data_IF_043030681046
#
_entry.id   IF_043030681046
#
_cell.length_a   1.000
_cell.length_b   1.000
_cell.length_c   1.000
_cell.angle_alpha   90.00
_cell.angle_beta   90.00
_cell.angle_gamma   90.00
#
_symmetry.space_group_name_H-M   'P 1'
#
loop_
_entity.id
_entity.type
_entity.pdbx_description
1 polymer ?
#
# COMPACT_ATOMS: atom_id res chain seq x y z
N UNK A 1 -26.68 -3.52 -38.21
CA UNK A 1 -27.03 -3.46 -37.07
C UNK A 1 -25.70 -4.04 -36.02
N UNK A 2 -25.68 -5.51 -36.00
CA UNK A 2 -24.57 -6.30 -35.69
C UNK A 2 -23.60 -5.79 -35.63
N UNK A 3 -22.60 -5.78 -36.76
CA UNK A 3 -21.50 -5.09 -37.07
C UNK A 3 -20.73 -3.87 -36.66
N UNK A 4 -21.97 -2.85 -36.57
CA UNK A 4 -21.73 -1.32 -35.67
C UNK A 4 -21.79 -1.76 -34.02
N UNK A 5 -22.39 -2.75 -33.63
CA UNK A 5 -22.60 -3.08 -32.18
C UNK A 5 -21.26 -3.86 -32.05
N UNK A 6 -20.59 -4.65 -32.99
CA UNK A 6 -19.52 -4.66 -32.64
C UNK A 6 -17.64 -4.02 -32.64
N UNK A 7 -18.13 -2.90 -33.31
CA UNK A 7 -17.28 -2.42 -33.67
C UNK A 7 -17.05 -1.24 -32.52
N UNK A 8 -18.52 -1.34 -31.55
CA UNK A 8 -18.59 0.22 -30.46
C UNK A 8 -17.72 -1.01 -28.95
N UNK A 9 -18.17 -2.12 -29.38
CA UNK A 9 -17.97 -3.49 -28.41
C UNK A 9 -16.41 -2.95 -28.52
N UNK A 10 -15.43 -3.37 -29.76
CA UNK A 10 -14.04 -2.83 -29.26
C UNK A 10 -14.01 -1.95 -29.04
N UNK A 11 -14.02 -0.69 -29.73
CA UNK A 11 -14.19 0.62 -28.91
C UNK A 11 -14.20 0.93 -27.60
N UNK A 12 -15.38 0.25 -26.62
CA UNK A 12 -15.72 0.39 -25.37
C UNK A 12 -14.13 -0.25 -24.84
N UNK A 13 -14.12 -1.81 -25.07
CA UNK A 13 -13.04 -2.32 -24.28
C UNK A 13 -11.53 -2.22 -24.13
N UNK A 14 -11.19 -1.42 -25.56
CA UNK A 14 -10.04 0.06 -25.40
C UNK A 14 -10.40 0.60 -24.71
N UNK A 15 -10.82 1.17 -24.88
CA UNK A 15 -11.09 2.41 -23.66
C UNK A 15 -11.70 2.45 -22.20
N UNK A 16 -11.94 0.79 -22.21
CA UNK A 16 -11.91 0.66 -20.99
C UNK A 16 -10.42 0.83 -19.99
N UNK A 17 -9.74 -0.73 -20.86
CA UNK A 17 -8.54 -0.61 -20.33
C UNK A 17 -7.86 0.72 -20.42
N UNK A 18 -7.71 1.52 -21.21
CA UNK A 18 -7.06 2.98 -21.41
C UNK A 18 -7.36 3.50 -20.30
N UNK A 19 -8.58 3.77 -19.27
CA UNK A 19 -9.38 4.19 -18.72
C UNK A 19 -8.71 3.57 -17.04
N UNK A 20 -8.29 2.35 -17.17
CA UNK A 20 -7.60 1.20 -15.91
C UNK A 20 -6.23 1.70 -15.66
N UNK A 21 -5.56 2.05 -17.02
CA UNK A 21 -4.10 2.98 -17.28
C UNK A 21 -4.41 4.30 -16.26
N UNK A 22 -4.95 4.75 -17.15
CA UNK A 22 -5.20 6.23 -16.55
C UNK A 22 -5.23 6.28 -15.27
N UNK A 23 -5.97 5.30 -14.74
CA UNK A 23 -6.51 5.57 -12.83
C UNK A 23 -5.26 5.08 -11.93
N UNK A 24 -4.44 3.74 -12.90
CA UNK A 24 -3.11 3.34 -12.29
C UNK A 24 -2.07 4.72 -12.24
N UNK A 25 -2.37 5.39 -13.28
CA UNK A 25 -1.41 6.57 -13.29
C UNK A 25 -1.67 7.85 -12.20
N UNK A 26 -3.03 7.69 -12.41
CA UNK A 26 -3.72 8.95 -11.65
C UNK A 26 -3.36 9.08 -10.05
N UNK A 27 -3.26 7.77 -9.70
CA UNK A 27 -3.55 7.26 -7.70
C UNK A 27 -1.49 7.33 -8.00
N UNK A 28 -0.88 6.83 -8.25
CA UNK A 28 0.66 6.80 -8.61
C UNK A 28 1.08 8.29 -8.20
N UNK A 29 0.27 9.51 -8.87
CA UNK A 29 0.59 10.19 -9.14
C UNK A 29 -0.06 10.96 -8.00
N UNK A 30 -0.96 10.93 -7.53
CA UNK A 30 -1.41 11.23 -6.53
C UNK A 30 -0.60 10.70 -4.92
N UNK A 31 -0.38 9.34 -4.94
CA UNK A 31 0.44 8.79 -3.73
C UNK A 31 1.90 9.52 -4.02
N UNK A 32 2.85 9.67 -4.95
CA UNK A 32 3.83 10.22 -4.77
C UNK A 32 3.74 11.93 -4.30
N UNK A 33 2.75 12.40 -4.35
CA UNK A 33 2.65 13.84 -4.37
C UNK A 33 2.00 14.09 -2.63
N UNK A 34 1.52 13.39 -2.36
CA UNK A 34 0.82 12.74 -1.06
C UNK A 34 2.35 12.78 0.28
N UNK A 35 3.08 11.99 -0.71
CA UNK A 35 4.62 11.99 0.15
C UNK A 35 5.29 12.96 0.20
N UNK A 36 5.31 13.82 -0.57
CA UNK A 36 6.17 14.52 -1.35
C UNK A 36 5.65 15.97 -0.39
N UNK A 37 4.19 16.23 -0.47
CA UNK A 37 3.66 16.85 0.99
C UNK A 37 3.84 16.72 2.24
N UNK A 38 3.67 15.43 2.38
CA UNK A 38 3.75 15.21 3.99
C UNK A 38 5.85 15.60 4.59
N UNK A 39 6.30 15.35 3.99
CA UNK A 39 7.62 15.97 3.91
C UNK A 39 8.18 16.81 3.60
N UNK A 40 7.89 17.81 2.89
CA UNK A 40 8.43 19.16 2.38
C UNK A 40 7.57 20.59 2.82
N UNK A 41 6.36 20.09 2.87
CA UNK A 41 5.47 21.18 3.16
C UNK A 41 5.21 21.68 4.50
N UNK A 42 5.77 23.04 5.04
CA UNK A 42 5.67 23.18 6.45
C UNK A 42 4.69 24.98 6.18
N UNK A 43 4.29 25.08 7.14
CA UNK A 43 3.80 26.47 7.66
C UNK A 43 1.93 26.57 6.55
N UNK A 44 1.21 27.73 7.05
CA UNK A 44 -0.18 27.78 6.33
C UNK A 44 -0.35 27.91 4.71
N UNK A 45 0.44 28.81 4.15
CA UNK A 45 0.28 29.15 2.90
C UNK A 45 0.50 28.23 1.87
N UNK A 46 1.65 27.78 2.16
CA UNK A 46 2.45 26.29 1.46
C UNK A 46 1.15 25.21 1.31
N UNK A 47 1.00 25.03 2.75
CA UNK A 47 0.04 23.94 3.10
C UNK A 47 -1.25 24.01 2.23
N UNK A 48 -2.07 25.10 1.89
CA UNK A 48 -3.03 25.27 1.40
C UNK A 48 -2.92 25.64 -0.42
N UNK A 49 -1.97 25.44 -0.92
CA UNK A 49 -1.61 25.68 -2.27
C UNK A 49 -1.41 24.16 -2.54
N UNK A 50 -0.86 23.11 -1.86
CA UNK A 50 -0.29 21.85 -1.98
C UNK A 50 -1.59 20.93 -1.80
N UNK A 51 -2.51 21.63 -0.80
CA UNK A 51 -3.71 21.02 -0.79
C UNK A 51 -4.69 20.76 -2.01
N UNK A 52 -4.59 22.19 -2.47
CA UNK A 52 -5.51 22.67 -3.72
C UNK A 52 -4.68 21.56 -4.84
N UNK A 53 -3.40 21.48 -5.16
CA UNK A 53 -3.14 20.70 -6.19
C UNK A 53 -3.55 19.06 -5.61
N UNK A 54 -3.77 18.74 -4.73
CA UNK A 54 -3.85 17.05 -4.04
C UNK A 54 -5.36 17.24 -4.59
N UNK A 55 -6.36 18.10 -4.34
CA UNK A 55 -7.71 18.01 -5.02
C UNK A 55 -7.68 17.58 -6.06
N UNK A 56 -6.92 18.64 -7.14
CA UNK A 56 -6.98 18.56 -8.38
C UNK A 56 -6.69 17.11 -8.79
N UNK A 57 -5.15 16.23 -8.19
CA UNK A 57 -4.82 14.85 -8.56
C UNK A 57 -5.75 14.26 -8.01
N UNK A 58 -6.75 14.26 -7.08
CA UNK A 58 -7.66 13.23 -6.50
C UNK A 58 -9.17 13.44 -7.12
N UNK A 59 -9.11 14.31 -7.60
CA UNK A 59 -10.38 14.68 -9.36
C UNK A 59 -9.67 13.50 -10.22
N UNK A 60 -8.55 14.03 -10.89
CA UNK A 60 -8.06 12.91 -12.02
C UNK A 60 -8.21 11.95 -11.93
N UNK A 61 -8.53 11.02 -10.38
CA UNK A 61 -8.33 9.59 -9.95
C UNK A 61 -10.12 9.63 -9.98
N UNK A 62 -10.88 10.19 -9.67
CA UNK A 62 -12.13 10.28 -9.67
C UNK A 62 -13.02 10.28 -11.30
N UNK A 63 -12.18 11.00 -11.82
CA UNK A 63 -12.09 11.31 -13.68
C UNK A 63 -12.38 9.62 -14.28
N UNK A 64 -11.15 9.05 -14.01
CA UNK A 64 -10.75 7.82 -14.60
C UNK A 64 -11.55 6.57 -13.98
N UNK A 65 -12.00 6.89 -12.85
CA UNK A 65 -12.35 5.91 -12.70
C UNK A 65 -14.29 5.85 -12.71
N UNK A 66 -14.66 6.99 -12.99
CA UNK A 66 -15.85 7.41 -13.92
C UNK A 66 -16.21 7.16 -14.78
N UNK A 67 -14.99 7.36 -15.49
CA UNK A 67 -15.00 6.72 -17.39
C UNK A 67 -14.87 5.24 -17.32
N UNK A 68 -14.37 4.72 -16.65
CA UNK A 68 -14.06 3.04 -16.53
C UNK A 68 -15.88 2.90 -16.44
N UNK A 69 -16.08 3.68 -15.48
CA UNK A 69 -17.59 2.58 -14.86
C UNK A 69 -18.57 2.92 -16.13
N UNK A 70 -18.42 4.38 -16.89
CA UNK A 70 -19.39 4.53 -17.87
C UNK A 70 -19.08 3.65 -19.19
N UNK A 71 -17.62 3.18 -19.61
CA UNK A 71 -17.74 2.11 -20.42
C UNK A 71 -17.98 1.03 -20.08
N UNK A 72 -17.68 0.29 -18.77
CA UNK A 72 -18.24 -1.41 -18.35
C UNK A 72 -19.82 -1.04 -18.33
N UNK A 73 -20.68 -0.12 -18.09
CA UNK A 73 -21.98 -0.20 -18.08
C UNK A 73 -22.50 -0.20 -19.36
N UNK A 74 -21.79 0.58 -20.72
CA UNK A 74 -21.75 0.51 -22.31
C UNK A 74 -21.78 -1.15 -22.35
N UNK A 75 -20.88 -1.80 -22.04
CA UNK A 75 -19.94 -3.23 -22.41
C UNK A 75 -20.84 -4.08 -21.95
N UNK A 76 -21.60 -4.07 -20.62
CA UNK A 76 -22.26 -5.07 -20.38
C UNK A 76 -23.80 -4.99 -20.83
N UNK A 77 -23.93 -3.32 -21.87
CA UNK A 77 -25.43 -3.58 -22.48
C UNK A 77 -25.28 -3.99 -24.10
N UNK A 78 -23.91 -4.45 -24.41
CA UNK A 78 -23.38 -4.84 -25.43
C UNK A 78 -23.32 -6.16 -25.63
N UNK A 79 -22.99 -7.13 -24.10
CA UNK A 79 -22.96 -8.42 -24.61
C UNK A 79 -22.01 -8.73 -23.32
N UNK A 80 -20.82 -8.08 -22.46
CA UNK A 80 -20.21 -8.18 -21.56
C UNK A 80 -20.35 -9.14 -20.54
N UNK A 81 -20.40 -10.31 -20.27
CA UNK A 81 -20.50 -11.26 -18.83
C UNK A 81 -20.49 -10.04 -17.78
N UNK A 82 -21.25 -10.18 -16.56
CA UNK A 82 -21.23 -9.51 -15.41
C UNK A 82 -19.74 -9.79 -14.60
N UNK A 83 -19.86 -11.44 -14.72
CA UNK A 83 -18.59 -12.08 -13.54
C UNK A 83 -16.86 -11.91 -15.13
N UNK A 84 -16.92 -10.99 -15.71
CA UNK A 84 -15.92 -11.07 -16.42
C UNK A 84 -14.73 -10.65 -15.70
N UNK A 85 -13.48 -11.48 -15.51
CA UNK A 85 -12.33 -11.22 -14.70
C UNK A 85 -11.33 -10.16 -14.82
N UNK A 86 -11.52 -9.97 -16.57
CA UNK A 86 -10.48 -8.57 -16.62
C UNK A 86 -11.00 -7.56 -16.34
N UNK A 87 -12.62 -7.30 -16.51
CA UNK A 87 -13.48 -6.28 -16.59
C UNK A 87 -14.43 -6.40 -15.25
N UNK A 88 -13.51 -6.18 -14.38
CA UNK A 88 -14.85 -6.30 -13.27
C UNK A 88 -15.60 -5.00 -12.68
N UNK A 89 -15.94 -4.96 -11.52
CA UNK A 89 -16.65 -3.55 -11.13
C UNK A 89 -15.61 -2.84 -10.20
N UNK A 90 -15.89 -1.76 -10.36
CA UNK A 90 -14.89 -0.72 -9.77
C UNK A 90 -15.71 0.15 -8.00
N UNK A 91 -15.60 -0.66 -7.70
CA UNK A 91 -15.75 0.16 -6.13
C UNK A 91 -15.02 1.54 -5.76
N UNK A 92 -15.84 1.98 -4.82
CA UNK A 92 -15.38 3.50 -4.33
C UNK A 92 -13.69 3.05 -3.78
N UNK A 93 -14.12 1.97 -2.74
CA UNK A 93 -12.43 1.96 -1.92
C UNK A 93 -11.78 1.60 -2.99
N UNK A 94 -11.66 1.26 -4.17
CA UNK A 94 -10.62 0.87 -5.08
C UNK A 94 -9.77 2.29 -5.47
N UNK A 95 -10.30 3.15 -5.45
CA UNK A 95 -10.02 4.86 -5.95
C UNK A 95 -8.40 4.58 -5.12
N UNK A 96 -8.68 4.04 -3.99
CA UNK A 96 -7.54 4.05 -2.38
C UNK A 96 -6.00 3.68 -2.46
N UNK A 97 -6.32 2.99 -3.26
CA UNK A 97 -5.44 1.55 -3.45
C UNK A 97 -3.62 2.27 -3.23
N UNK A 98 -3.12 1.61 -2.26
CA UNK A 98 -1.62 1.89 -2.21
C UNK A 98 -0.84 0.83 -3.31
N UNK A 99 -0.88 1.52 -4.21
CA UNK A 99 0.34 1.11 -5.41
C UNK A 99 1.64 0.11 -4.84
N UNK A 100 1.44 -1.29 -4.50
CA UNK A 100 2.32 -2.16 -4.14
C UNK A 100 3.39 -1.42 -2.79
N UNK A 101 2.58 -0.59 -1.82
CA UNK A 101 3.63 0.07 -0.87
C UNK A 101 3.33 -0.63 0.36
N UNK A 102 4.50 -0.84 1.30
CA UNK A 102 4.73 -1.15 2.28
C UNK A 102 3.50 -1.16 3.50
N UNK A 103 2.84 -1.76 4.39
CA UNK A 103 2.06 -1.52 5.28
C UNK A 103 3.19 -0.87 6.59
N UNK A 104 2.18 -0.37 7.27
CA UNK A 104 2.69 -0.20 8.75
C UNK A 104 3.34 -1.85 9.26
N UNK A 105 3.99 -1.83 10.57
CA UNK A 105 3.92 -2.53 10.93
C UNK A 105 2.34 -2.94 12.22
N UNK A 106 1.33 -4.01 12.09
CA UNK A 106 0.51 -4.06 12.78
C UNK A 106 -0.68 -3.91 11.76
N UNK A 107 -0.83 -3.50 10.54
CA UNK A 107 -1.85 -3.05 10.02
C UNK A 107 -2.31 -4.79 9.43
N UNK A 108 -3.58 -4.79 8.60
CA UNK A 108 -4.13 -5.97 7.96
C UNK A 108 -3.91 -5.70 6.74
N UNK A 109 -3.11 -6.76 6.09
CA UNK A 109 -2.99 -6.85 4.53
C UNK A 109 -4.16 -6.17 3.58
N UNK A 110 -4.70 -5.24 3.72
CA UNK A 110 -5.79 -5.27 1.86
C UNK A 110 -4.90 -5.66 1.04
N UNK A 111 -5.60 -6.55 0.72
CA UNK A 111 -5.08 -6.92 -1.24
C UNK A 111 -5.60 -5.33 -1.72
N UNK A 112 -3.98 -5.65 -2.75
CA UNK A 112 -4.29 -4.53 -4.13
C UNK A 112 -6.04 -4.61 -4.56
N UNK A 113 -6.10 -3.99 -4.71
CA UNK A 113 -7.78 -4.05 -5.95
C UNK A 113 -7.15 -4.97 -7.09
N UNK A 114 -8.35 -5.60 -7.93
CA UNK A 114 -7.78 -6.46 -8.98
C UNK A 114 -6.72 -5.83 -10.34
N UNK A 115 -7.62 -4.56 -10.75
CA UNK A 115 -6.71 -3.69 -11.57
C UNK A 115 -5.29 -3.19 -11.90
N UNK A 116 -5.08 -3.53 -10.34
CA UNK A 116 -3.86 -4.05 -10.34
C UNK A 116 -2.77 -4.70 -10.88
N UNK A 117 -3.38 -5.86 -11.23
CA UNK A 117 -3.13 -6.94 -11.68
C UNK A 117 -3.52 -7.08 -13.04
N UNK A 118 -4.50 -6.31 -13.85
CA UNK A 118 -4.99 -6.44 -15.13
C UNK A 118 -4.53 -5.40 -15.81
N UNK A 119 -3.30 -5.94 -15.91
CA UNK A 119 -2.64 -4.91 -17.70
C UNK A 119 -2.92 -6.55 -18.38
N UNK A 120 -3.48 -5.94 -19.50
CA UNK A 120 -3.75 -6.43 -20.05
C UNK A 120 -3.65 -5.43 -22.26
N UNK A 121 -2.52 -5.88 -22.76
CA UNK A 121 -2.40 -5.54 -23.82
C UNK A 121 -3.49 -6.72 -24.57
N UNK A 122 -5.23 -5.79 -25.23
CA UNK A 122 -6.30 -6.91 -26.15
C UNK A 122 -5.57 -7.68 -27.10
N UNK A 123 -4.36 -7.63 -27.54
CA UNK A 123 -3.99 -8.52 -28.62
C UNK A 123 -2.90 -9.31 -28.82
N UNK A 124 -2.56 -9.83 -27.60
CA UNK A 124 -1.23 -10.74 -27.09
C UNK A 124 -1.48 -12.39 -26.67
N UNK A 125 -0.71 -13.22 -27.69
CA UNK A 125 -0.72 -14.58 -27.09
C UNK A 125 -0.82 -14.72 -26.00
N UNK A 126 -1.44 -15.79 -24.98
CA UNK A 126 -1.38 -16.34 -23.75
C UNK A 126 0.22 -16.52 -23.17
N UNK A 127 1.42 -16.94 -24.25
CA UNK A 127 2.43 -17.17 -23.61
C UNK A 127 2.85 -15.26 -23.37
N UNK A 128 2.92 -14.91 -24.69
CA UNK A 128 3.00 -13.09 -24.34
C UNK A 128 2.56 -12.33 -23.15
N UNK A 129 1.03 -13.02 -22.81
CA UNK A 129 0.65 -12.33 -21.65
C UNK A 129 1.13 -12.73 -20.26
N UNK A 130 1.49 -14.13 -20.32
CA UNK A 130 2.47 -14.66 -18.85
C UNK A 130 3.97 -13.85 -18.71
N UNK A 131 4.52 -13.43 -19.76
CA UNK A 131 5.88 -12.91 -19.83
C UNK A 131 5.55 -11.23 -19.62
N UNK A 132 4.37 -11.01 -19.99
CA UNK A 132 4.45 -9.34 -19.50
C UNK A 132 3.79 -8.88 -18.46
N UNK A 133 3.35 -10.03 -17.44
CA UNK A 133 2.81 -10.34 -16.22
C UNK A 133 3.89 -10.51 -15.59
N UNK A 134 4.50 -11.06 -15.54
CA UNK A 134 5.76 -11.53 -14.91
C UNK A 134 7.02 -10.37 -15.35
N UNK A 135 7.01 -9.40 -16.11
CA UNK A 135 7.74 -8.44 -16.48
C UNK A 135 7.18 -7.31 -15.23
N UNK A 136 5.64 -6.98 -15.38
CA UNK A 136 5.28 -6.06 -14.28
C UNK A 136 5.84 -6.09 -13.14
N UNK A 137 5.29 -7.76 -12.66
CA UNK A 137 5.20 -8.05 -11.01
C UNK A 137 6.49 -8.29 -10.66
N UNK A 138 7.69 -8.17 -12.02
CA UNK A 138 9.59 -8.19 -11.21
C UNK A 138 9.50 -7.65 -10.00
N UNK A 139 9.54 -5.98 -10.70
CA UNK A 139 9.25 -4.69 -9.75
C UNK A 139 8.70 -4.83 -8.13
N UNK A 140 7.40 -5.42 -8.77
CA UNK A 140 6.51 -5.81 -7.48
C UNK A 140 6.82 -6.69 -6.64
N UNK A 141 7.86 -7.58 -7.17
CA UNK A 141 8.04 -8.99 -6.69
C UNK A 141 9.42 -8.57 -5.65
N UNK A 142 10.35 -7.76 -6.26
CA UNK A 142 11.71 -7.39 -5.98
C UNK A 142 11.19 -6.77 -4.87
N UNK A 143 10.01 -5.61 -4.34
CA UNK A 143 9.51 -4.84 -3.41
C UNK A 143 8.87 -5.82 -2.39
N UNK A 144 7.98 -6.93 -2.48
CA UNK A 144 7.54 -7.54 -1.69
C UNK A 144 8.67 -8.62 -1.48
N UNK A 145 9.08 -9.05 -1.40
CA UNK A 145 10.30 -9.90 -1.54
C UNK A 145 11.30 -9.14 -0.25
N UNK A 146 11.66 -7.65 -0.64
CA UNK A 146 12.89 -6.71 0.22
C UNK A 146 11.72 -6.78 1.74
N UNK A 147 10.45 -6.24 1.52
CA UNK A 147 9.90 -5.88 2.37
C UNK A 147 9.22 -6.97 3.62
N UNK A 148 9.82 -8.68 2.76
CA UNK A 148 9.25 -9.81 4.16
C UNK A 148 10.64 -9.94 4.77
N UNK A 149 11.37 -10.04 3.65
CA UNK A 149 13.24 -9.71 4.40
C UNK A 149 13.45 -9.07 5.28
N UNK A 150 13.13 -7.73 4.97
CA UNK A 150 12.95 -6.56 6.22
C UNK A 150 12.59 -6.65 7.29
N UNK A 151 10.83 -7.54 7.45
CA UNK A 151 10.08 -7.55 7.94
C UNK A 151 10.40 -9.17 9.27
N UNK A 152 11.20 -9.68 8.13
CA UNK A 152 11.89 -11.03 9.17
C UNK A 152 13.24 -10.34 10.25
N UNK A 153 14.29 -9.49 9.43
CA UNK A 153 14.96 -9.21 10.33
C UNK A 153 14.34 -8.46 11.60
N UNK A 154 13.82 -7.29 11.14
CA UNK A 154 12.84 -6.42 12.38
C UNK A 154 12.08 -7.92 13.43
N UNK A 155 11.85 -8.89 13.14
CA UNK A 155 11.36 -10.36 13.67
C UNK A 155 12.29 -10.09 14.90
N UNK A 156 13.45 -10.94 14.23
CA UNK A 156 14.83 -11.33 14.76
C UNK A 156 15.18 -10.42 15.89
N UNK A 157 15.95 -8.77 15.41
CA UNK A 157 16.31 -7.93 16.45
C UNK A 157 15.35 -7.56 17.40
N UNK A 158 14.10 -7.55 17.18
CA UNK A 158 13.04 -7.22 18.46
C UNK A 158 13.08 -8.60 19.41
N UNK A 159 13.11 -10.00 18.82
CA UNK A 159 13.65 -11.12 19.87
C UNK A 159 14.72 -11.40 20.92
N UNK A 160 15.91 -10.47 20.02
CA UNK A 160 17.10 -10.04 20.89
C UNK A 160 17.09 -8.96 21.86
N UNK A 161 16.82 -7.87 21.27
CA UNK A 161 16.38 -6.62 22.37
C UNK A 161 15.22 -6.99 23.33
N UNK A 162 14.22 -8.21 23.13
CA UNK A 162 13.71 -8.44 24.37
C UNK A 162 14.63 -9.49 25.53
N UNK A 163 15.13 -10.06 24.76
CA UNK A 163 16.34 -10.90 25.56
C UNK A 163 17.29 -10.03 26.32
N UNK A 164 17.92 -8.72 24.89
CA UNK A 164 18.75 -8.07 26.14
C UNK A 164 18.02 -7.41 27.33
N UNK A 165 16.95 -6.93 27.02
CA UNK A 165 16.11 -6.09 27.98
C UNK A 165 15.59 -6.48 29.61
N UNK A 166 15.48 -8.02 29.37
CA UNK A 166 15.20 -9.18 30.56
C UNK A 166 16.72 -8.95 31.48
N UNK A 167 17.83 -9.60 30.77
CA UNK A 167 18.96 -9.69 30.98
C UNK A 167 19.74 -8.03 31.44
N UNK A 168 19.32 -7.30 30.75
CA UNK A 168 19.55 -5.58 31.72
C UNK A 168 18.97 -5.40 32.73
N UNK A 169 17.38 -6.30 33.00
CA UNK A 169 17.03 -6.02 34.12
C UNK A 169 17.13 -6.99 35.51
N UNK A 170 17.43 -7.91 34.84
CA UNK A 170 18.01 -9.27 35.95
C UNK A 170 19.59 -8.71 36.43
N UNK A 171 20.55 -7.73 35.45
CA UNK A 171 21.72 -7.15 35.81
C UNK A 171 21.71 -6.40 36.80
N UNK A 172 20.82 -4.77 36.30
CA UNK A 172 20.14 -3.92 37.32
C UNK A 172 19.83 -4.23 38.96
N UNK A 173 18.67 -5.54 38.59
CA UNK A 173 18.40 -6.00 39.84
C UNK A 173 19.56 -6.76 40.89
N UNK A 174 20.16 -7.33 40.12
CA UNK A 174 21.56 -7.60 41.00
C UNK A 174 22.64 -6.23 41.50
N UNK A 175 22.66 -5.59 40.91
CA UNK A 175 23.84 -4.44 41.14
C UNK A 175 22.87 -3.66 42.51
N UNK A 176 21.90 -3.59 42.06
CA UNK A 176 20.74 -2.54 43.16
C UNK A 176 21.26 -3.61 44.60
N UNK A 177 20.98 -5.09 44.74
CA UNK A 177 20.81 -6.00 45.12
C UNK A 177 22.61 -5.70 46.20
N UNK A 178 23.46 -5.66 45.41
CA UNK A 178 24.77 -5.63 46.28
C UNK A 178 25.27 -3.92 46.49
N UNK A 179 24.77 -3.14 46.03
CA UNK A 179 24.80 -1.76 46.68
C UNK A 179 24.14 -1.90 48.27
N UNK A 180 22.93 -2.60 48.26
CA UNK A 180 21.94 -2.11 49.49
C UNK A 180 22.76 -3.01 50.49
N UNK A 181 23.60 -4.25 49.58
CA UNK A 181 24.41 -5.12 51.19
C UNK A 181 25.53 -4.49 51.32
N UNK A 182 26.43 -3.21 50.76
CA UNK A 182 27.18 -2.09 51.08
C UNK A 182 26.95 -1.33 52.01
N UNK A 183 25.84 -0.91 51.55
CA UNK A 183 25.22 0.70 52.39
C UNK A 183 25.53 0.35 53.41
N UNK A 184 26.43 1.02 54.46
CA UNK A 184 26.26 0.77 55.62
C UNK A 184 24.67 1.55 56.12
N UNK A 185 24.19 2.09 55.93
CA UNK A 185 22.70 3.49 56.54
C UNK A 185 21.50 2.37 55.98
N UNK A 186 20.37 2.26 57.09
CA UNK A 186 19.18 1.78 56.72
C UNK A 186 18.47 1.78 55.72
N UNK A 187 18.19 3.25 55.81
CA UNK A 187 17.31 4.25 54.62
C UNK A 187 17.75 3.71 53.23
N UNK A 188 18.92 3.83 53.07
CA UNK A 188 19.47 3.30 51.70
C UNK A 188 19.50 2.27 51.36
N UNK A 189 19.54 1.17 52.01
CA UNK A 189 19.06 -0.38 52.05
C UNK A 189 17.51 -0.12 51.78
N UNK A 190 16.82 0.21 52.85
CA UNK A 190 15.43 0.28 52.39
C UNK A 190 14.72 0.53 50.69
N UNK A 191 15.64 1.32 50.39
CA UNK A 191 15.45 1.80 49.06
C UNK A 191 15.97 1.00 47.96
N UNK A 192 16.69 0.17 48.03
CA UNK A 192 17.22 0.00 47.27
C UNK A 192 16.73 -2.00 47.08
N UNK A 193 15.78 -2.55 48.44
CA UNK A 193 14.97 -3.67 48.61
C UNK A 193 13.52 -3.38 48.43
N UNK A 194 13.25 -1.89 47.47
CA UNK A 194 11.93 -1.28 47.63
C UNK A 194 10.97 -2.03 48.55
N UNK A 195 11.57 -1.51 49.96
CA UNK A 195 10.46 -2.32 51.58
C UNK A 195 9.99 -0.88 51.48
N UNK A 196 10.27 0.07 50.71
CA UNK A 196 9.48 1.29 51.59
C UNK A 196 8.11 1.67 50.65
#
# INVERSE_FOLDING_TARGET
LAALALVEYQLREAHAYENLDRLRHAIRTLNVNLEAKRAALHGTGANTRGQNYLKTLANDVKIAGSSYRTDREALLKLGLPEDDEALQPLLKEHLKGKDGKAQAAGQVKESDPWFWSVGRPSNMSEEDQADWSIELDRVKWFRYRALLERAKEEKETLEEEFSRAVLSFHKSAEIWRALATSAGGGGKRAYAEKQA
#
